data_IF_550434877562
#
_entry.id   IF_550434877562
#
_cell.length_a   1.000
_cell.length_b   1.000
_cell.length_c   1.000
_cell.angle_alpha   90.00
_cell.angle_beta   90.00
_cell.angle_gamma   90.00
#
_symmetry.space_group_name_H-M   'P 1'
#
loop_
_entity.id
_entity.type
_entity.pdbx_description
1 polymer ?
#
# COMPACT_ATOMS: atom_id res chain seq x y z
N UNK A 1 -7.06 15.40 -21.23
CA UNK A 1 -6.91 14.98 -19.47
C UNK A 1 -6.20 13.52 -19.12
N UNK A 2 -6.65 12.76 -19.68
CA UNK A 2 -5.62 11.29 -19.34
C UNK A 2 -4.74 11.43 -19.78
N UNK A 3 -3.80 11.70 -20.35
CA UNK A 3 -2.64 11.45 -21.16
C UNK A 3 -1.39 11.96 -20.30
N UNK A 4 -1.97 13.48 -19.66
CA UNK A 4 -1.51 14.62 -18.99
C UNK A 4 -1.03 13.99 -17.87
N UNK A 5 -2.40 13.25 -17.09
CA UNK A 5 -2.59 12.62 -16.05
C UNK A 5 -1.45 11.29 -15.83
N UNK A 6 -1.35 10.93 -16.94
CA UNK A 6 -0.75 9.84 -17.58
C UNK A 6 1.04 10.27 -17.36
N UNK A 7 1.31 11.16 -17.80
CA UNK A 7 2.25 12.01 -18.05
C UNK A 7 2.97 12.15 -16.87
N UNK A 8 2.20 12.84 -15.89
CA UNK A 8 2.64 13.47 -14.81
C UNK A 8 2.90 11.98 -13.50
N UNK A 9 1.89 11.39 -14.05
CA UNK A 9 1.97 10.12 -13.37
C UNK A 9 3.54 9.58 -12.83
N UNK A 10 3.59 9.18 -14.39
CA UNK A 10 5.15 8.45 -14.77
C UNK A 10 5.95 9.35 -14.68
N UNK A 11 6.25 10.58 -14.74
CA UNK A 11 6.94 11.72 -14.11
C UNK A 11 7.31 11.22 -12.61
N UNK A 12 6.39 11.45 -11.78
CA UNK A 12 6.21 11.56 -10.55
C UNK A 12 7.07 10.23 -9.91
N UNK A 13 6.75 8.80 -10.88
CA UNK A 13 7.19 7.67 -10.98
C UNK A 13 8.75 7.69 -10.96
N UNK A 14 9.43 8.44 -11.94
CA UNK A 14 10.76 8.78 -11.78
C UNK A 14 11.53 9.70 -11.22
N UNK A 15 10.94 10.92 -10.61
CA UNK A 15 11.33 11.64 -9.15
C UNK A 15 11.35 10.75 -7.98
N UNK A 16 10.66 10.17 -8.14
CA UNK A 16 10.25 9.63 -6.26
C UNK A 16 11.59 8.40 -7.06
N UNK A 17 12.05 7.78 -7.65
CA UNK A 17 12.48 6.64 -8.29
C UNK A 17 11.85 5.21 -7.89
N UNK A 18 10.68 5.51 -7.88
CA UNK A 18 9.53 4.06 -7.84
C UNK A 18 10.05 3.64 -9.73
N UNK A 19 10.13 3.89 -10.86
CA UNK A 19 10.26 3.81 -11.38
C UNK A 19 11.95 4.47 -12.36
N UNK A 20 12.71 3.32 -13.00
CA UNK A 20 14.00 3.92 -13.78
C UNK A 20 13.16 4.93 -14.81
N UNK A 21 14.26 5.61 -15.15
CA UNK A 21 13.54 6.68 -16.61
C UNK A 21 14.10 5.41 -17.54
N UNK A 22 14.55 5.15 -17.53
CA UNK A 22 14.70 4.15 -19.19
C UNK A 22 13.82 2.83 -18.95
N UNK A 23 12.70 3.12 -18.19
CA UNK A 23 11.34 2.17 -18.23
C UNK A 23 9.92 3.14 -18.33
N UNK A 24 10.10 4.55 -18.58
CA UNK A 24 9.41 5.43 -18.82
C UNK A 24 8.44 4.70 -19.71
N UNK A 25 8.33 4.33 -20.89
CA UNK A 25 7.40 3.89 -22.17
C UNK A 25 7.28 2.43 -21.49
N UNK A 26 8.03 2.07 -20.91
CA UNK A 26 7.29 0.48 -20.60
C UNK A 26 6.39 0.66 -19.47
N UNK A 27 6.38 1.67 -18.49
CA UNK A 27 5.47 2.20 -17.71
C UNK A 27 4.22 2.61 -18.35
N UNK A 28 4.35 3.75 -18.89
CA UNK A 28 3.23 4.57 -20.05
C UNK A 28 2.26 3.19 -20.75
N UNK A 29 2.91 2.26 -20.97
CA UNK A 29 2.01 1.49 -21.79
C UNK A 29 1.18 0.30 -20.81
N UNK A 30 1.83 -0.25 -19.84
CA UNK A 30 1.29 -0.81 -18.64
C UNK A 30 -0.04 0.23 -18.30
N UNK A 31 0.16 1.41 -18.05
CA UNK A 31 -1.22 2.93 -17.65
C UNK A 31 -1.80 2.89 -18.81
N UNK A 32 -1.54 2.87 -20.11
CA UNK A 32 -2.47 2.60 -21.23
C UNK A 32 -3.19 1.44 -21.33
N UNK A 33 -2.54 0.16 -21.08
CA UNK A 33 -3.29 -1.32 -20.81
C UNK A 33 -4.54 -1.54 -19.68
N UNK A 34 -4.48 -0.31 -18.66
CA UNK A 34 -5.20 -0.17 -17.39
C UNK A 34 -6.93 0.59 -17.68
N UNK A 35 -6.25 1.20 -18.82
CA UNK A 35 -7.18 2.16 -19.39
C UNK A 35 -7.83 1.62 -20.40
N UNK A 36 -7.33 0.75 -21.06
CA UNK A 36 -7.94 0.45 -22.37
C UNK A 36 -7.92 1.09 -23.43
N UNK A 37 -6.62 1.74 -23.40
CA UNK A 37 -6.29 2.45 -24.61
C UNK A 37 -5.08 2.22 -25.52
N UNK A 38 -5.39 2.25 -26.81
CA UNK A 38 -4.72 1.71 -27.32
C UNK A 38 -3.60 3.14 -28.26
N UNK A 39 -3.78 3.98 -27.64
CA UNK A 39 -3.24 5.48 -28.21
C UNK A 39 -2.67 6.15 -27.81
N UNK A 40 -1.44 6.88 -27.64
CA UNK A 40 -0.79 7.67 -26.44
C UNK A 40 -0.38 9.13 -27.45
N UNK A 41 -0.38 10.47 -27.53
CA UNK A 41 -0.45 11.13 -27.65
C UNK A 41 0.45 11.96 -26.24
N UNK A 42 1.90 12.17 -26.53
CA UNK A 42 2.39 12.59 -25.02
C UNK A 42 2.59 14.10 -25.54
N UNK A 43 2.03 15.11 -24.35
CA UNK A 43 1.55 16.18 -23.98
C UNK A 43 2.65 16.74 -24.15
N UNK A 44 3.20 18.33 -24.46
CA UNK A 44 4.12 18.91 -24.93
C UNK A 44 4.49 19.35 -23.44
N UNK A 45 3.73 19.74 -22.44
CA UNK A 45 3.74 20.41 -21.24
C UNK A 45 4.76 19.58 -20.43
N UNK A 46 5.46 20.08 -19.62
CA UNK A 46 6.54 19.64 -18.60
C UNK A 46 6.32 20.39 -17.38
N UNK A 47 5.77 18.71 -16.54
CA UNK A 47 5.27 19.41 -15.19
C UNK A 47 6.14 19.22 -14.07
N UNK A 48 5.77 20.18 -12.94
CA UNK A 48 6.58 20.34 -11.81
C UNK A 48 5.34 20.32 -10.72
N UNK A 49 6.22 19.93 -8.95
CA UNK A 49 5.74 19.57 -7.87
C UNK A 49 4.39 18.99 -8.32
N UNK A 50 4.46 17.92 -8.87
CA UNK A 50 3.26 17.06 -8.67
C UNK A 50 3.05 16.62 -7.75
N UNK A 51 1.41 16.72 -7.10
CA UNK A 51 0.57 16.52 -6.50
C UNK A 51 -0.07 15.51 -6.68
N UNK A 52 0.61 13.73 -5.77
CA UNK A 52 0.17 12.06 -6.19
C UNK A 52 -1.30 12.08 -6.13
N UNK A 53 -1.87 13.19 -4.59
CA UNK A 53 -3.56 13.34 -4.68
C UNK A 53 -4.44 13.53 -5.60
N UNK A 54 -4.14 14.50 -6.68
CA UNK A 54 -4.49 15.56 -7.45
C UNK A 54 -4.24 14.58 -8.66
N UNK A 55 -3.29 14.03 -9.17
CA UNK A 55 -3.13 13.39 -10.16
C UNK A 55 -3.64 12.15 -9.97
N UNK A 56 -3.88 11.21 -8.90
CA UNK A 56 -4.21 10.00 -8.96
C UNK A 56 -6.26 9.74 -8.69
N UNK A 57 -6.92 11.20 -7.80
CA UNK A 57 -8.20 11.50 -7.66
C UNK A 57 -8.36 11.77 -9.23
N UNK A 58 -7.80 12.84 -10.80
CA UNK A 58 -8.29 13.21 -11.99
C UNK A 58 -8.47 11.40 -12.59
N UNK A 59 -7.11 10.47 -12.72
CA UNK A 59 -7.20 9.46 -13.11
C UNK A 59 -8.13 8.36 -12.83
N UNK A 60 -8.69 8.55 -11.37
CA UNK A 60 -9.84 8.00 -10.80
C UNK A 60 -11.06 7.88 -11.32
N UNK A 61 -11.07 9.89 -11.62
CA UNK A 61 -12.39 10.38 -12.34
C UNK A 61 -12.58 9.66 -13.65
N UNK A 62 -11.13 9.77 -14.25
CA UNK A 62 -11.98 9.25 -15.64
C UNK A 62 -12.06 8.05 -15.90
N UNK A 63 -11.30 7.58 -15.22
CA UNK A 63 -11.54 5.80 -15.15
C UNK A 63 -13.15 5.40 -14.88
N UNK A 64 -14.01 6.34 -13.61
CA UNK A 64 -15.48 6.06 -13.35
C UNK A 64 -16.10 6.93 -14.79
N UNK A 65 -15.53 7.76 -15.30
CA UNK A 65 -16.20 8.49 -16.25
C UNK A 65 -16.45 7.12 -17.38
N UNK A 66 -15.36 6.57 -18.12
CA UNK A 66 -15.46 5.72 -19.11
C UNK A 66 -15.83 4.03 -18.79
N UNK A 67 -16.24 4.16 -17.21
CA UNK A 67 -17.58 2.97 -16.54
C UNK A 67 -16.04 2.02 -16.59
N UNK A 68 -15.29 2.04 -16.20
CA UNK A 68 -13.96 1.02 -15.91
C UNK A 68 -14.28 0.58 -14.51
N UNK A 69 -14.67 1.50 -13.75
CA UNK A 69 -14.54 0.81 -12.25
C UNK A 69 -16.27 2.08 -12.00
N UNK A 70 -17.02 1.36 -11.23
CA UNK A 70 -18.12 2.01 -10.32
C UNK A 70 -17.61 2.57 -9.33
N UNK A 71 -18.36 4.10 -8.85
CA UNK A 71 -17.72 5.39 -8.33
C UNK A 71 -18.14 4.98 -6.99
N UNK A 72 -17.48 4.18 -6.28
CA UNK A 72 -16.90 4.15 -4.72
C UNK A 72 -15.92 4.34 -4.24
N UNK A 73 -15.69 4.10 -3.04
CA UNK A 73 -14.81 4.56 -2.34
C UNK A 73 -13.61 3.03 -2.61
N UNK A 74 -14.55 1.71 -2.69
CA UNK A 74 -13.54 0.70 -2.79
C UNK A 74 -13.08 0.30 -3.90
N UNK A 75 -14.05 0.46 -4.77
CA UNK A 75 -13.52 0.75 -6.13
C UNK A 75 -12.47 1.41 -6.88
N UNK A 76 -12.19 2.65 -6.41
CA UNK A 76 -11.48 3.67 -6.03
C UNK A 76 -10.27 3.33 -5.72
N UNK A 77 -10.36 2.88 -4.55
CA UNK A 77 -9.03 2.14 -3.86
C UNK A 77 -8.37 0.86 -4.87
N UNK A 78 -9.35 -0.16 -5.20
CA UNK A 78 -8.97 -1.26 -6.17
C UNK A 78 -7.91 -0.44 -7.35
N UNK A 79 -8.64 0.39 -7.61
CA UNK A 79 -8.43 0.58 -9.13
C UNK A 79 -7.17 1.81 -8.82
N UNK A 80 -7.15 2.85 -7.47
CA UNK A 80 -5.71 3.21 -7.31
C UNK A 80 -4.20 2.33 -7.21
N UNK A 81 -4.49 1.48 -6.18
CA UNK A 81 -3.61 0.91 -6.41
C UNK A 81 -3.08 0.17 -7.94
N UNK A 82 -3.94 -0.41 -8.38
CA UNK A 82 -3.38 -0.67 -9.57
C UNK A 82 -2.79 0.33 -10.44
N UNK A 83 -2.87 1.49 -10.55
CA UNK A 83 -2.36 2.60 -11.36
C UNK A 83 -1.01 2.67 -10.77
N UNK A 84 -0.74 2.51 -9.14
CA UNK A 84 0.41 2.79 -8.54
C UNK A 84 1.12 1.15 -8.74
N UNK A 85 1.08 -0.09 -8.88
CA UNK A 85 1.46 -0.80 -9.60
C UNK A 85 2.10 -0.58 -10.38
N UNK A 86 1.52 -0.31 -11.45
CA UNK A 86 2.56 0.11 -12.87
C UNK A 86 3.95 1.00 -12.92
N UNK A 87 3.95 1.83 -11.61
CA UNK A 87 4.94 2.57 -11.49
C UNK A 87 6.33 1.21 -10.10
N UNK A 88 5.78 0.63 -9.66
CA UNK A 88 6.24 -0.24 -8.44
C UNK A 88 7.80 -0.72 -9.33
N UNK A 89 8.63 -0.91 -8.44
CA UNK A 89 9.82 -2.05 -8.94
C UNK A 89 9.05 -3.31 -8.38
N UNK A 90 10.03 -4.49 -8.89
CA UNK A 90 9.33 -5.77 -8.84
C UNK A 90 10.06 -6.41 -7.39
N UNK A 91 9.05 -7.49 -6.45
CA UNK A 91 9.91 -7.55 -5.17
C UNK A 91 10.86 -7.69 -5.24
N UNK A 92 12.00 -8.51 -6.34
CA UNK A 92 13.06 -9.45 -6.17
C UNK A 92 14.41 -7.55 -6.05
N UNK A 93 13.81 -6.35 -7.14
CA UNK A 93 14.89 -5.17 -6.68
C UNK A 93 14.58 -4.83 -5.51
N UNK A 94 13.70 -4.74 -5.19
CA UNK A 94 12.97 -3.95 -3.68
C UNK A 94 14.15 -5.11 -2.52
N UNK A 95 13.98 -6.30 -3.00
CA UNK A 95 14.19 -6.97 -1.82
C UNK A 95 16.23 -6.73 -1.91
N UNK A 96 16.58 -6.44 -2.70
CA UNK A 96 18.06 -6.65 -3.48
C UNK A 96 18.45 -4.98 -2.79
N UNK A 97 17.77 -4.40 -3.29
CA UNK A 97 18.19 -3.16 -2.53
C UNK A 97 18.20 -2.59 -1.22
N UNK A 98 17.30 -3.06 -0.68
CA UNK A 98 17.28 -3.25 0.82
C UNK A 98 18.05 -3.72 1.21
N UNK A 99 18.66 -4.80 0.72
CA UNK A 99 19.90 -5.94 1.63
C UNK A 99 20.92 -5.03 1.60
N UNK A 100 21.40 -4.66 -0.02
CA UNK A 100 22.68 -4.03 -0.45
C UNK A 100 22.82 -2.89 0.61
N UNK A 101 21.63 -1.79 1.00
CA UNK A 101 21.61 -0.67 2.07
C UNK A 101 22.16 -1.29 3.23
N UNK A 102 21.10 -2.09 3.66
CA UNK A 102 21.38 -2.62 5.16
C UNK A 102 23.03 -3.12 5.79
N UNK A 103 23.68 -3.86 4.57
CA UNK A 103 24.88 -4.80 4.59
C UNK A 103 25.75 -3.19 4.88
N UNK A 104 25.48 -2.25 4.68
CA UNK A 104 25.98 -0.73 4.74
C UNK A 104 25.70 0.25 5.95
N UNK A 105 24.47 0.40 6.25
CA UNK A 105 23.91 0.73 7.35
C UNK A 105 22.29 0.35 7.40
N UNK A 106 22.16 -0.20 8.61
CA UNK A 106 20.42 -0.83 8.27
C UNK A 106 19.35 0.45 8.61
N UNK A 107 19.85 1.16 8.91
CA UNK A 107 19.45 2.65 8.89
C UNK A 107 18.59 3.20 7.63
N UNK A 108 19.98 3.35 6.73
CA UNK A 108 19.97 3.11 5.41
C UNK A 108 18.56 2.49 4.49
N UNK A 109 18.53 1.54 5.04
CA UNK A 109 18.06 0.16 4.31
C UNK A 109 16.07 0.51 5.17
N UNK A 110 16.10 0.84 6.40
CA UNK A 110 14.75 0.89 6.90
C UNK A 110 14.27 2.43 6.50
N UNK A 111 14.96 3.01 5.95
CA UNK A 111 14.64 4.62 5.91
C UNK A 111 14.18 4.55 4.10
N UNK A 112 15.40 3.45 3.44
CA UNK A 112 14.82 3.56 1.98
C UNK A 112 13.38 2.92 1.63
N UNK A 113 13.01 1.72 2.54
CA UNK A 113 12.05 1.04 2.39
C UNK A 113 10.76 1.93 3.11
N UNK A 114 10.60 2.46 4.21
CA UNK A 114 10.09 3.43 4.49
C UNK A 114 9.22 4.40 3.26
N UNK A 115 9.89 4.84 2.75
CA UNK A 115 10.09 5.99 1.73
C UNK A 115 9.51 5.60 0.67
N UNK A 116 10.15 4.01 0.41
CA UNK A 116 9.14 3.62 -0.96
C UNK A 116 7.58 2.88 -0.44
N UNK A 117 7.00 2.92 0.67
CA UNK A 117 5.94 2.74 1.46
C UNK A 117 5.39 3.86 0.98
N UNK A 118 5.62 5.01 0.98
CA UNK A 118 5.02 6.14 1.03
C UNK A 118 4.70 6.55 -0.23
N UNK A 119 6.07 6.81 -0.92
CA UNK A 119 5.77 7.16 -2.23
C UNK A 119 5.19 6.06 -3.69
N UNK A 120 5.13 4.89 -3.01
CA UNK A 120 3.81 4.37 -3.86
C UNK A 120 2.98 4.26 -3.27
N UNK A 121 2.27 4.94 -2.37
CA UNK A 121 1.26 5.68 -1.99
C UNK A 121 0.30 4.00 -0.87
N UNK A 122 1.15 3.52 -0.69
CA UNK A 122 0.75 1.67 0.21
C UNK A 122 0.50 3.15 1.44
N UNK A 123 1.20 3.82 2.01
CA UNK A 123 0.74 4.94 2.99
C UNK A 123 0.61 5.92 2.41
N UNK A 124 -0.70 5.92 2.88
CA UNK A 124 -1.66 7.20 1.77
C UNK A 124 -1.72 8.49 2.61
N UNK A 125 -0.45 9.55 2.51
CA UNK A 125 0.03 10.27 3.37
C UNK A 125 -1.13 11.45 3.56
N UNK A 126 -1.76 11.79 2.54
CA UNK A 126 -2.79 12.92 2.46
C UNK A 126 -3.92 11.96 3.30
N UNK A 127 -4.14 10.61 3.72
CA UNK A 127 -5.15 10.21 4.67
C UNK A 127 -4.60 10.58 5.86
N UNK A 128 -3.29 9.54 6.12
CA UNK A 128 -2.49 10.55 7.17
C UNK A 128 -2.89 11.51 8.12
N UNK A 129 -2.55 12.45 7.19
CA UNK A 129 -2.23 14.03 6.91
C UNK A 129 -3.47 14.27 8.34
N UNK A 130 -5.02 14.03 7.75
CA UNK A 130 -6.06 13.92 8.39
C UNK A 130 -6.53 13.49 9.73
N UNK A 131 -5.48 12.49 10.20
CA UNK A 131 -5.74 11.88 11.89
C UNK A 131 -5.41 12.90 12.58
N UNK A 132 -6.25 12.90 13.36
CA UNK A 132 -6.45 13.69 14.79
C UNK A 132 -5.75 13.20 15.74
N UNK A 133 -4.68 13.64 16.37
CA UNK A 133 -3.89 13.43 17.35
C UNK A 133 -3.86 14.42 18.50
N UNK A 134 -3.94 13.73 19.96
CA UNK A 134 -3.36 14.28 21.35
C UNK A 134 -3.24 14.05 22.21
N UNK A 135 -2.53 14.51 23.22
CA UNK A 135 -2.19 14.04 24.19
C UNK A 135 -2.93 14.15 25.67
N UNK A 136 -3.17 13.30 26.89
CA UNK A 136 -4.12 13.52 27.81
C UNK A 136 -3.20 13.46 29.29
N UNK A 137 -3.15 14.04 30.17
CA UNK A 137 -2.56 13.37 31.50
C UNK A 137 -3.45 12.83 31.97
N UNK A 138 -2.78 11.31 32.62
CA UNK A 138 -3.72 10.45 33.31
C UNK A 138 -2.79 10.22 34.88
N UNK A 139 -3.45 9.35 35.50
CA UNK A 139 -2.52 8.97 37.09
C UNK A 139 -1.79 7.82 36.43
N UNK A 140 -1.61 7.46 35.07
CA UNK A 140 -0.40 6.55 34.78
C UNK A 140 0.75 7.15 33.85
N UNK A 141 0.38 8.56 33.73
CA UNK A 141 1.58 9.42 33.15
C UNK A 141 0.71 9.84 31.74
N UNK A 142 1.15 10.08 30.42
CA UNK A 142 0.54 10.78 29.58
C UNK A 142 0.24 9.74 28.98
N UNK A 143 -1.03 10.09 27.92
CA UNK A 143 -1.46 9.04 27.17
C UNK A 143 -2.11 9.22 25.27
N UNK A 144 -1.51 8.92 24.71
CA UNK A 144 -1.28 9.67 23.40
C UNK A 144 -3.04 8.74 22.52
N UNK A 145 -4.11 10.27 22.12
CA UNK A 145 -4.88 9.67 21.53
C UNK A 145 -4.78 9.80 20.21
N UNK A 146 -5.45 9.02 19.27
CA UNK A 146 -5.57 8.97 17.97
C UNK A 146 -6.93 9.01 17.54
N UNK A 147 -8.32 9.63 16.80
CA UNK A 147 -8.74 9.17 15.85
C UNK A 147 -8.05 9.26 14.32
N UNK A 148 -7.95 7.97 14.18
CA UNK A 148 -7.61 7.36 13.10
C UNK A 148 -8.43 7.68 11.26
N UNK A 149 -8.24 8.96 11.14
CA UNK A 149 -9.29 9.09 10.35
C UNK A 149 -8.99 8.47 8.34
N UNK A 150 -7.35 8.15 8.67
CA UNK A 150 -6.78 7.35 7.64
C UNK A 150 -7.58 6.26 7.16
N UNK A 151 -8.18 5.47 8.20
CA UNK A 151 -8.82 4.00 7.94
C UNK A 151 -9.87 4.27 7.73
N UNK A 152 -10.08 3.83 6.20
CA UNK A 152 -11.77 4.10 5.53
C UNK A 152 -12.73 3.36 6.63
N UNK A 153 -13.99 4.14 7.09
CA UNK A 153 -15.22 3.39 7.98
C UNK A 153 -15.92 2.57 6.47
N UNK A 154 -16.38 1.30 7.37
CA UNK A 154 -16.78 0.48 6.41
C UNK A 154 -18.23 1.17 6.25
N UNK A 155 -18.20 1.56 4.70
CA UNK A 155 -19.25 1.80 4.10
C UNK A 155 -20.12 0.76 4.39
N UNK A 156 -21.57 1.03 4.65
CA UNK A 156 -22.74 -0.07 5.05
C UNK A 156 -23.32 -0.69 3.45
N UNK A 157 -23.04 0.28 2.78
CA UNK A 157 -23.29 -0.46 1.46
C UNK A 157 -22.13 -1.79 1.19
N UNK A 158 -20.77 -0.77 1.28
CA UNK A 158 -19.48 -2.03 0.95
C UNK A 158 -20.19 -3.01 2.50
N UNK A 159 -20.29 -3.33 2.92
CA UNK A 159 -20.60 -4.43 3.87
C UNK A 159 -21.74 -4.85 3.36
N UNK A 160 -22.61 -4.99 2.98
CA UNK A 160 -23.53 -5.52 2.12
C UNK A 160 -23.24 -5.87 0.71
N UNK A 161 -22.60 -5.41 -0.01
CA UNK A 161 -21.86 -6.09 -0.91
C UNK A 161 -20.91 -7.23 -0.99
N UNK A 162 -20.25 -6.74 0.35
CA UNK A 162 -19.11 -7.70 0.87
C UNK A 162 -19.76 -9.40 0.99
N UNK A 163 -20.99 -8.93 1.67
CA UNK A 163 -21.82 -10.36 2.06
C UNK A 163 -22.43 -11.54 0.88
N UNK A 164 -22.42 -10.31 -0.37
CA UNK A 164 -22.84 -11.32 -1.67
C UNK A 164 -21.86 -11.70 -2.03
N UNK A 165 -20.52 -11.48 -1.59
CA UNK A 165 -19.39 -12.29 -2.67
C UNK A 165 -18.61 -13.54 -1.60
N UNK A 166 -18.74 -14.17 -3.23
CA UNK A 166 -18.32 -15.38 -3.23
C UNK A 166 -16.73 -15.38 -2.36
N UNK A 167 -17.35 -16.61 -1.02
CA UNK A 167 -15.82 -16.30 0.10
C UNK A 167 -14.71 -17.26 -0.64
N UNK A 168 -13.17 -16.77 -0.35
CA UNK A 168 -12.07 -17.03 -1.28
C UNK A 168 -11.42 -17.01 0.28
N UNK A 169 -10.91 -18.07 0.26
CA UNK A 169 -9.46 -18.90 1.01
C UNK A 169 -7.90 -17.87 1.00
N UNK A 170 -7.99 -17.31 -0.72
CA UNK A 170 -6.97 -16.57 -0.72
C UNK A 170 -7.08 -14.81 -1.19
N UNK A 171 -5.76 -14.11 -0.61
CA UNK A 171 -4.88 -14.42 0.73
C UNK A 171 -5.71 -15.01 2.16
N UNK A 172 -5.50 -15.95 2.74
CA UNK A 172 -5.17 -15.98 3.73
C UNK A 172 -5.83 -15.49 4.85
N UNK A 173 -5.00 -14.38 5.02
CA UNK A 173 -5.17 -12.98 6.18
C UNK A 173 -4.37 -12.18 5.47
N UNK A 174 -4.87 -10.90 6.15
CA UNK A 174 -4.37 -9.32 5.63
C UNK A 174 -3.02 -9.57 5.46
N UNK A 175 -2.07 -10.15 6.28
CA UNK A 175 -1.05 -10.44 7.06
C UNK A 175 -0.42 -11.47 5.98
N UNK A 176 -0.88 -12.59 5.32
CA UNK A 176 0.07 -12.99 4.61
C UNK A 176 0.93 -12.75 3.64
N UNK A 177 2.17 -13.36 3.28
CA UNK A 177 2.88 -13.06 2.08
C UNK A 177 1.66 -13.35 0.91
N UNK A 178 0.99 -13.90 0.72
CA UNK A 178 0.22 -13.88 -0.77
C UNK A 178 -0.47 -12.23 -0.94
N UNK A 179 -0.65 -11.67 0.08
CA UNK A 179 -1.15 -10.20 -0.22
C UNK A 179 0.07 -9.40 -1.41
N UNK A 180 1.23 -9.29 -1.16
CA UNK A 180 2.15 -8.85 -2.02
C UNK A 180 1.30 -9.07 -3.53
N UNK A 181 1.52 -7.89 -4.27
CA UNK A 181 0.50 -7.58 -5.25
C UNK A 181 -0.53 -8.75 -5.56
N UNK A 182 -0.96 -8.30 -4.43
CA UNK A 182 -2.56 -8.96 -4.67
C UNK A 182 -3.54 -7.56 -5.20
N UNK A 183 -4.39 -7.87 -5.95
CA UNK A 183 -5.06 -6.92 -6.99
C UNK A 183 -6.33 -6.02 -5.87
N UNK A 184 -6.69 -7.32 -4.78
CA UNK A 184 -7.51 -6.87 -3.83
C UNK A 184 -9.24 -7.35 -4.92
N UNK A 185 -10.50 -7.61 -3.39
CA UNK A 185 -11.76 -7.11 -3.93
C UNK A 185 -12.45 -6.18 -3.06
N UNK A 186 -13.57 -6.57 -3.50
CA UNK A 186 -14.80 -6.09 -2.42
C UNK A 186 -14.44 -6.11 -1.22
N UNK A 187 -14.10 -7.36 -0.52
CA UNK A 187 -14.11 -7.86 0.77
C UNK A 187 -12.51 -8.41 1.45
N UNK A 188 -11.80 -7.70 0.76
CA UNK A 188 -10.49 -7.73 0.73
C UNK A 188 -9.32 -6.60 -0.10
N UNK A 189 -8.67 -5.89 0.93
CA UNK A 189 -7.99 -4.90 0.08
C UNK A 189 -7.05 -5.27 -0.87
N UNK A 190 -6.89 -4.34 -1.91
CA UNK A 190 -5.75 -4.18 -2.45
C UNK A 190 -4.64 -4.00 -2.21
N UNK A 191 -3.30 -4.92 -2.42
CA UNK A 191 -1.81 -4.65 -2.06
C UNK A 191 -1.03 -5.02 -3.42
N UNK A 192 -1.28 -4.33 -4.13
CA UNK A 192 -0.28 -4.63 -5.72
C UNK A 192 1.11 -3.55 -5.66
N UNK A 193 0.43 -2.58 -4.78
CA UNK A 193 1.75 -1.55 -4.23
C UNK A 193 2.04 -1.55 -3.17
N UNK A 194 2.04 -2.63 -2.44
CA UNK A 194 2.80 -3.29 -1.42
C UNK A 194 4.20 -4.25 -1.51
N UNK A 195 4.98 -3.66 -0.86
CA UNK A 195 6.53 -5.06 -0.72
C UNK A 195 6.64 -5.77 0.77
N UNK A 196 6.79 -6.65 0.62
CA UNK A 196 7.74 -7.28 1.58
C UNK A 196 9.27 -7.26 1.98
N UNK A 197 9.85 -7.23 2.88
CA UNK A 197 11.15 -8.08 3.16
C UNK A 197 10.87 -9.16 3.69
N UNK A 198 12.01 -10.22 2.77
CA UNK A 198 11.99 -11.40 3.90
C UNK A 198 12.87 -11.25 5.10
N UNK A 199 12.52 -11.55 6.21
CA UNK A 199 13.72 -11.46 7.20
C UNK A 199 13.39 -13.11 7.91
N UNK A 200 14.40 -13.72 8.35
CA UNK A 200 14.87 -14.33 9.21
C UNK A 200 14.75 -14.09 11.13
N UNK A 201 13.94 -15.05 11.62
CA UNK A 201 13.57 -14.60 13.27
C UNK A 201 14.09 -15.59 14.37
N UNK A 202 14.99 -15.89 14.45
CA UNK A 202 15.29 -17.52 15.42
C UNK A 202 15.43 -19.01 14.32
N UNK A 203 15.96 -18.54 13.14
CA UNK A 203 15.66 -20.00 12.20
C UNK A 203 14.57 -20.36 12.00
N UNK A 204 13.49 -19.49 11.75
CA UNK A 204 11.96 -18.89 11.01
C UNK A 204 11.74 -18.27 10.11
N UNK A 205 11.16 -18.63 9.25
CA UNK A 205 11.11 -17.18 7.93
C UNK A 205 9.64 -16.34 8.32
N UNK A 206 9.78 -15.15 8.33
CA UNK A 206 9.31 -13.90 8.81
C UNK A 206 9.48 -12.72 7.45
N UNK A 207 8.14 -12.17 7.25
CA UNK A 207 7.63 -10.87 6.74
C UNK A 207 7.89 -10.02 7.17
N UNK A 208 9.21 -8.31 7.03
CA UNK A 208 8.71 -7.12 6.94
C UNK A 208 8.44 -6.27 5.83
N UNK A 209 7.06 -5.18 6.95
CA UNK A 209 6.70 -4.37 6.05
C UNK A 209 6.28 -3.43 7.14
N UNK A 210 6.20 -2.15 6.27
CA UNK A 210 5.06 -0.94 7.16
C UNK A 210 4.14 -1.09 7.07
N UNK A 211 3.28 -0.60 8.36
CA UNK A 211 1.96 -0.40 8.27
C UNK A 211 1.21 0.90 7.51
N UNK A 212 0.28 0.63 6.95
CA UNK A 212 -0.63 1.93 6.22
C UNK A 212 -1.39 2.34 6.65
N UNK A 213 -1.51 2.28 8.35
CA UNK A 213 -2.34 2.84 9.13
C UNK A 213 -0.95 3.35 10.02
N UNK A 214 -0.85 4.43 10.33
CA UNK A 214 0.18 5.08 10.81
C UNK A 214 0.17 5.44 11.98
N UNK A 215 -0.08 4.81 13.69
CA UNK A 215 -0.20 5.22 14.90
C UNK A 215 1.09 6.04 15.40
N UNK A 216 2.29 5.78 14.48
CA UNK A 216 3.58 6.44 14.86
C UNK A 216 4.44 6.42 13.73
N UNK A 217 5.23 7.57 13.92
CA UNK A 217 6.21 7.16 12.74
C UNK A 217 7.00 6.18 12.25
N UNK A 218 7.07 5.54 11.03
CA UNK A 218 7.69 4.58 11.02
C UNK A 218 6.98 2.99 11.55
N UNK A 219 5.61 3.01 11.61
CA UNK A 219 4.62 1.97 12.25
C UNK A 219 4.79 0.57 11.58
N UNK A 220 5.51 -0.42 11.76
CA UNK A 220 6.35 -1.65 11.10
C UNK A 220 5.37 -2.89 11.90
N UNK A 221 5.62 -3.62 10.82
CA UNK A 221 4.68 -4.77 11.32
C UNK A 221 5.97 -6.32 10.56
N UNK A 222 6.27 -7.08 11.52
CA UNK A 222 6.94 -8.25 11.83
C UNK A 222 5.89 -9.38 11.89
N UNK A 223 6.06 -10.19 10.81
CA UNK A 223 4.60 -11.42 10.78
C UNK A 223 5.42 -12.64 10.51
N UNK A 224 5.32 -13.55 11.09
CA UNK A 224 5.27 -15.25 10.07
C UNK A 224 4.86 -15.00 9.10
N UNK A 225 5.92 -15.47 8.01
CA UNK A 225 5.41 -16.33 6.62
C UNK A 225 4.60 -17.37 6.76
N UNK A 226 4.31 -18.17 7.31
CA UNK A 226 3.52 -19.28 7.90
C UNK A 226 2.17 -18.88 8.85
N UNK A 227 1.10 -19.15 7.94
CA UNK A 227 -0.43 -18.84 8.04
C UNK A 227 -0.61 -19.12 9.47
N UNK A 228 -0.41 -18.90 10.73
CA UNK A 228 -0.86 -19.72 11.60
C UNK A 228 -2.13 -19.61 12.65
N UNK A 229 -3.36 -19.95 12.33
CA UNK A 229 -4.84 -20.04 12.79
C UNK A 229 -4.82 -18.89 14.04
N UNK A 230 -5.93 -18.18 14.47
CA UNK A 230 -5.66 -17.09 15.57
C UNK A 230 -6.31 -18.07 16.74
N UNK A 231 -7.11 -19.22 16.50
CA UNK A 231 -6.96 -20.53 17.78
C UNK A 231 -5.72 -21.22 18.32
N UNK A 232 -4.47 -21.29 17.83
CA UNK A 232 -3.01 -21.22 17.87
C UNK A 232 -2.65 -20.06 18.64
N UNK A 233 -2.79 -18.94 18.08
CA UNK A 233 -2.07 -17.61 19.07
C UNK A 233 -2.86 -17.48 20.17
N UNK A 234 -4.09 -17.96 20.24
CA UNK A 234 -5.22 -17.13 21.77
C UNK A 234 -5.12 -18.28 22.55
N UNK A 235 -4.35 -19.67 22.37
CA UNK A 235 -4.21 -20.65 23.04
C UNK A 235 -2.25 -20.29 23.96
N UNK A 236 -1.89 -19.57 23.20
CA UNK A 236 -0.73 -19.10 23.38
C UNK A 236 -1.07 -18.07 24.79
N UNK A 237 -1.61 -17.07 24.13
CA UNK A 237 -1.72 -15.75 25.01
C UNK A 237 -2.05 -15.82 26.37
N UNK A 238 -2.95 -17.09 26.45
CA UNK A 238 -3.27 -17.75 28.07
C UNK A 238 -2.33 -18.70 28.71
N UNK A 239 -1.29 -19.19 27.79
CA UNK A 239 -0.08 -19.86 28.69
C UNK A 239 0.63 -18.78 29.33
N UNK A 240 0.05 -18.54 30.53
CA UNK A 240 1.07 -17.48 31.62
C UNK A 240 2.50 -18.44 31.56
N UNK A 241 3.83 -18.42 32.70
CA UNK A 241 4.56 -19.04 33.23
C UNK A 241 4.06 -19.65 34.24
N UNK A 242 2.84 -19.21 35.24
CA UNK A 242 2.04 -19.51 36.21
C UNK A 242 1.39 -20.82 35.97
N UNK A 243 1.27 -21.17 34.49
CA UNK A 243 0.59 -22.08 34.04
C UNK A 243 1.05 -23.32 33.41
N UNK A 244 2.49 -23.14 33.29
CA UNK A 244 3.38 -24.51 33.01
C UNK A 244 3.94 -24.97 34.58
#
# INVERSE_FOLDING_TARGET
MLYENIKKLVQYGVETGLTPACEKNYTINLLLDVFKEDEYVEPEEEYRDIDLEEVLNALLDEAVKRNLIEDSVVYRDLFDTRLMNCLMPRPAQVQNEFWSRYEKDPQEATDYFYKLSQDSDYIRRYRVKKDQKWTVDSEYGKIDITINLSKPEKDPKAIAAAKLVKSSSYPKCLLCPENEGYAGRVNHPARENHRIIPITVNDSPWGFQYSPYVYYNEHCIVFNSQHVPVSYTHLRAHETPEHL
#
